data_IF_918869968645
#
_entry.id   IF_918869968645
#
_cell.length_a   1.000
_cell.length_b   1.000
_cell.length_c   1.000
_cell.angle_alpha   90.00
_cell.angle_beta   90.00
_cell.angle_gamma   90.00
#
_symmetry.space_group_name_H-M   'P 1'
#
loop_
_entity.id
_entity.type
_entity.pdbx_description
1 polymer ?
#
# COMPACT_ATOMS: atom_id res chain seq x y z
N UNK A 1 -14.39 -0.71 -6.79
CA UNK A 1 -14.89 -0.63 -7.51
C UNK A 1 -15.03 0.84 -7.40
N UNK A 2 -14.18 1.56 -8.66
CA UNK A 2 -13.69 2.73 -8.47
C UNK A 2 -14.22 3.56 -10.00
N UNK A 3 -15.05 4.26 -9.26
CA UNK A 3 -16.05 5.60 -10.12
C UNK A 3 -14.90 6.10 -11.60
N UNK A 4 -14.84 5.64 -13.11
CA UNK A 4 -13.92 6.47 -14.21
C UNK A 4 -14.76 7.91 -13.92
N UNK A 5 -14.38 8.88 -14.36
CA UNK A 5 -14.81 9.82 -15.11
C UNK A 5 -15.45 9.92 -16.02
N UNK A 6 -15.19 8.92 -17.00
CA UNK A 6 -16.24 8.12 -17.85
C UNK A 6 -17.70 7.58 -17.70
N UNK A 7 -17.48 7.24 -16.31
CA UNK A 7 -18.74 7.05 -15.52
C UNK A 7 -19.36 7.54 -15.02
N UNK A 8 -18.81 8.97 -14.60
CA UNK A 8 -19.92 10.30 -14.29
C UNK A 8 -20.57 11.02 -15.39
N UNK A 9 -19.74 10.79 -16.20
CA UNK A 9 -20.65 11.53 -17.45
C UNK A 9 -21.53 10.33 -18.31
N UNK A 10 -21.84 9.30 -17.44
CA UNK A 10 -22.71 8.39 -18.39
C UNK A 10 -23.50 8.49 -17.20
N UNK A 11 -23.94 8.79 -15.53
CA UNK A 11 -24.50 9.01 -14.90
C UNK A 11 -26.02 9.29 -15.55
N UNK A 12 -26.82 9.01 -15.37
CA UNK A 12 -28.64 9.36 -15.89
C UNK A 12 -29.35 9.22 -14.08
N UNK A 13 -29.70 10.43 -14.05
CA UNK A 13 -30.51 10.67 -13.15
C UNK A 13 -31.94 10.43 -13.44
N UNK A 14 -32.96 9.60 -12.75
CA UNK A 14 -34.59 9.12 -12.64
C UNK A 14 -35.24 10.46 -12.53
N UNK A 15 -36.05 11.22 -13.56
CA UNK A 15 -37.25 12.20 -13.01
C UNK A 15 -37.53 12.08 -11.99
N UNK A 16 -38.18 13.12 -11.02
CA UNK A 16 -38.66 13.04 -10.07
C UNK A 16 -40.34 12.62 -10.49
N UNK A 17 -40.32 11.97 -9.87
CA UNK A 17 -42.11 11.38 -9.73
C UNK A 17 -43.20 12.62 -9.93
N UNK A 18 -43.95 13.01 -10.43
CA UNK A 18 -44.59 13.72 -10.37
C UNK A 18 -45.26 14.20 -9.29
N UNK A 19 -45.49 15.67 -8.82
CA UNK A 19 -45.31 16.32 -7.34
C UNK A 19 -44.32 16.29 -6.43
N UNK A 20 -42.97 15.66 -6.61
CA UNK A 20 -42.03 16.03 -5.41
C UNK A 20 -41.06 17.31 -6.75
N UNK A 21 -40.35 17.73 -5.63
CA UNK A 21 -39.18 18.48 -6.32
C UNK A 21 -37.79 18.00 -6.56
N UNK A 22 -37.75 18.08 -7.21
CA UNK A 22 -36.00 17.32 -8.13
C UNK A 22 -34.83 18.47 -7.37
N UNK A 23 -33.87 18.16 -7.40
CA UNK A 23 -32.63 18.97 -7.75
C UNK A 23 -32.86 19.32 -9.06
N UNK A 24 -31.83 20.92 -9.48
CA UNK A 24 -32.39 21.82 -10.46
C UNK A 24 -30.93 20.68 -11.25
N UNK A 25 -31.58 20.71 -13.02
CA UNK A 25 -30.45 20.07 -13.57
C UNK A 25 -29.53 20.63 -14.00
N UNK A 26 -29.79 22.22 -14.12
CA UNK A 26 -28.37 22.65 -14.43
C UNK A 26 -27.40 22.96 -13.53
N UNK A 27 -28.18 22.93 -11.89
CA UNK A 27 -27.02 22.62 -10.81
C UNK A 27 -26.21 21.42 -11.00
N UNK A 28 -26.64 20.08 -11.08
CA UNK A 28 -26.62 19.14 -10.99
C UNK A 28 -25.27 19.03 -12.39
N UNK A 29 -25.92 19.29 -13.34
CA UNK A 29 -24.64 18.93 -14.42
C UNK A 29 -23.33 19.90 -13.89
N UNK A 30 -23.59 20.84 -13.44
CA UNK A 30 -22.41 21.87 -13.37
C UNK A 30 -21.63 21.25 -12.55
N UNK A 31 -22.43 20.70 -10.80
CA UNK A 31 -21.61 20.07 -9.84
C UNK A 31 -20.47 18.77 -10.46
N UNK A 32 -21.53 17.77 -11.70
CA UNK A 32 -21.01 17.04 -12.18
C UNK A 32 -19.95 16.75 -13.19
N UNK A 33 -19.60 17.82 -13.98
CA UNK A 33 -18.44 18.45 -14.45
C UNK A 33 -17.28 18.74 -13.77
N UNK A 34 -17.55 19.34 -12.85
CA UNK A 34 -16.75 19.83 -11.44
C UNK A 34 -15.88 18.39 -10.93
N UNK A 35 -16.79 17.55 -10.54
CA UNK A 35 -16.45 16.04 -9.97
C UNK A 35 -15.80 15.09 -11.11
N UNK A 36 -16.34 15.68 -12.14
CA UNK A 36 -15.54 14.37 -13.61
C UNK A 36 -13.92 15.23 -13.58
N UNK A 37 -13.88 16.79 -13.52
CA UNK A 37 -12.54 17.39 -13.49
C UNK A 37 -11.45 16.54 -12.65
N UNK A 38 -12.07 16.84 -11.38
CA UNK A 38 -11.26 16.30 -10.15
C UNK A 38 -11.15 15.21 -10.15
N UNK A 39 -11.95 14.24 -10.50
CA UNK A 39 -11.76 12.72 -10.57
C UNK A 39 -10.09 11.99 -11.57
N UNK A 40 -10.87 13.30 -12.37
CA UNK A 40 -9.88 13.15 -13.84
C UNK A 40 -8.33 13.67 -13.23
N UNK A 41 -8.03 14.94 -12.67
CA UNK A 41 -6.93 15.18 -11.99
C UNK A 41 -6.20 14.37 -11.10
N UNK A 42 -7.21 13.78 -9.68
CA UNK A 42 -6.76 12.60 -8.86
C UNK A 42 -6.14 11.80 -9.50
N UNK A 43 -6.78 10.98 -10.54
CA UNK A 43 -6.18 10.09 -11.41
C UNK A 43 -5.31 10.44 -12.00
N UNK A 44 -4.65 11.08 -12.75
CA UNK A 44 -3.57 11.87 -13.14
C UNK A 44 -2.77 12.31 -12.36
N UNK A 45 -3.07 12.54 -11.51
CA UNK A 45 -1.34 12.55 -9.94
C UNK A 45 -1.83 11.38 -9.40
N UNK A 46 -2.41 10.90 -9.02
CA UNK A 46 -2.22 9.15 -8.78
C UNK A 46 -0.95 8.09 -9.40
N UNK A 47 -1.27 8.70 -10.39
CA UNK A 47 -0.47 8.07 -11.75
C UNK A 47 0.88 8.27 -12.00
N UNK A 48 0.98 9.58 -11.78
CA UNK A 48 2.30 10.33 -11.68
C UNK A 48 2.90 10.11 -10.56
N UNK A 49 2.26 10.10 -8.97
CA UNK A 49 2.52 9.69 -7.84
C UNK A 49 2.65 8.41 -7.75
N UNK A 50 2.49 7.35 -8.56
CA UNK A 50 3.08 5.90 -8.72
C UNK A 50 3.86 5.85 -9.59
N UNK A 51 3.72 6.98 -10.61
CA UNK A 51 4.82 6.84 -11.58
C UNK A 51 6.39 6.82 -10.70
N UNK A 52 6.52 8.42 -10.04
CA UNK A 52 7.25 8.89 -9.65
C UNK A 52 8.20 7.72 -8.28
N UNK A 53 6.51 7.16 -7.87
CA UNK A 53 7.18 6.15 -6.48
C UNK A 53 8.41 4.75 -7.30
N UNK A 54 7.73 4.37 -8.60
CA UNK A 54 8.66 2.88 -9.39
C UNK A 54 9.40 3.99 -10.17
N UNK A 55 9.74 5.48 -10.26
CA UNK A 55 11.35 6.13 -10.67
C UNK A 55 12.20 6.38 -9.55
N UNK A 56 11.46 6.76 -8.24
CA UNK A 56 11.84 6.40 -6.64
C UNK A 56 12.74 5.68 -6.49
N UNK A 57 12.17 4.01 -6.83
CA UNK A 57 12.74 2.99 -7.00
C UNK A 57 13.89 2.49 -7.85
N UNK A 58 13.44 3.06 -8.97
CA UNK A 58 14.48 2.50 -10.04
C UNK A 58 15.75 3.60 -10.16
N UNK A 59 15.62 4.60 -9.65
CA UNK A 59 17.27 5.56 -9.56
C UNK A 59 17.68 5.89 -8.23
N UNK A 60 17.34 4.58 -7.10
CA UNK A 60 18.13 4.14 -6.08
C UNK A 60 18.40 2.87 -6.26
N UNK A 61 18.34 2.25 -7.35
CA UNK A 61 18.73 0.62 -7.76
C UNK A 61 19.88 0.54 -8.73
N UNK A 62 20.69 1.55 -8.76
CA UNK A 62 21.88 1.47 -9.77
C UNK A 62 23.39 1.23 -9.12
N UNK A 63 23.61 0.99 -7.76
CA UNK A 63 24.95 0.73 -7.44
C UNK A 63 25.04 -0.25 -5.61
N UNK A 64 23.99 -0.93 -5.58
CA UNK A 64 23.49 -2.06 -4.76
C UNK A 64 22.98 -3.42 -4.85
N UNK A 65 23.76 -4.21 -5.18
CA UNK A 65 23.18 -5.75 -4.48
C UNK A 65 22.12 -6.10 -5.56
N UNK A 66 22.48 -6.87 -6.07
CA UNK A 66 21.33 -7.62 -6.87
C UNK A 66 20.93 -8.36 -5.70
N UNK A 67 19.44 -8.46 -5.17
CA UNK A 67 18.23 -9.24 -4.32
C UNK A 67 16.87 -8.78 -3.75
N UNK A 68 16.75 -7.53 -3.98
CA UNK A 68 15.42 -7.19 -3.63
C UNK A 68 14.74 -6.24 -4.73
N UNK A 69 14.80 -6.33 -6.04
CA UNK A 69 13.83 -6.14 -7.02
C UNK A 69 12.17 -7.09 -6.87
N UNK A 70 11.93 -7.92 -6.32
CA UNK A 70 11.00 -8.72 -6.37
C UNK A 70 9.95 -8.78 -5.47
N UNK A 71 10.35 -8.11 -4.21
CA UNK A 71 9.16 -8.52 -2.92
C UNK A 71 7.81 -7.56 -2.60
N UNK A 72 8.34 -6.31 -3.73
CA UNK A 72 6.74 -5.94 -3.75
C UNK A 72 5.73 -6.67 -4.78
N UNK A 73 6.22 -7.24 -5.32
CA UNK A 73 5.62 -7.86 -6.70
C UNK A 73 5.20 -9.17 -5.91
N UNK A 74 5.85 -10.14 -5.39
CA UNK A 74 5.96 -11.29 -4.48
C UNK A 74 4.92 -10.81 -3.71
N UNK A 75 4.92 -10.07 -2.55
CA UNK A 75 3.83 -9.66 -2.10
C UNK A 75 2.29 -9.01 -2.06
N UNK A 76 1.72 -9.14 -3.34
CA UNK A 76 1.12 -8.67 -3.87
C UNK A 76 0.38 -9.84 -5.01
N UNK A 77 1.17 -10.56 -5.50
CA UNK A 77 0.67 -11.80 -6.09
C UNK A 77 0.66 -13.18 -4.93
N UNK A 78 0.33 -12.97 -3.72
CA UNK A 78 0.57 -13.36 -2.28
C UNK A 78 -0.71 -13.80 -1.73
N UNK A 79 -1.14 -12.18 -1.88
CA UNK A 79 -2.37 -11.65 -1.06
C UNK A 79 -3.25 -11.90 -2.56
N UNK A 80 -2.99 -12.04 -3.54
CA UNK A 80 -3.83 -12.29 -4.47
C UNK A 80 -4.10 -13.74 -4.34
N UNK A 81 -3.32 -14.80 -4.10
CA UNK A 81 -3.62 -16.24 -3.92
C UNK A 81 -4.11 -16.21 -2.60
N UNK A 82 -4.06 -15.70 -1.79
CA UNK A 82 -5.00 -15.74 -0.61
C UNK A 82 -6.37 -16.13 -0.87
N UNK A 83 -6.52 -14.50 -1.26
CA UNK A 83 -8.20 -13.95 -1.53
C UNK A 83 -8.72 -15.59 -2.63
N UNK A 84 -8.03 -15.68 -3.75
CA UNK A 84 -8.28 -16.62 -4.29
C UNK A 84 -8.88 -17.72 -3.63
N UNK A 85 -7.67 -18.44 -2.93
CA UNK A 85 -8.29 -19.35 -1.91
C UNK A 85 -9.60 -19.59 -1.02
N UNK A 86 -9.50 -18.04 -0.32
CA UNK A 86 -10.66 -17.94 0.32
C UNK A 86 -12.14 -17.75 -0.39
N UNK A 87 -11.99 -17.70 -1.40
CA UNK A 87 -13.03 -17.54 -2.64
C UNK A 87 -13.72 -19.33 -2.56
N UNK A 88 -12.19 -19.87 -3.32
CA UNK A 88 -12.52 -21.42 -3.03
C UNK A 88 -13.16 -22.14 -2.09
N UNK A 89 -12.70 -21.79 -0.99
CA UNK A 89 -13.44 -22.22 -0.02
C UNK A 89 -14.80 -22.22 0.49
N UNK A 90 -14.96 -21.21 0.29
CA UNK A 90 -16.49 -20.78 0.42
C UNK A 90 -17.29 -21.09 -0.29
N UNK A 91 -16.75 -21.52 -1.83
CA UNK A 91 -17.53 -22.12 -2.77
C UNK A 91 -17.70 -23.53 -2.46
N UNK A 92 -16.56 -24.09 -1.46
CA UNK A 92 -17.23 -25.55 -1.46
C UNK A 92 -17.68 -25.75 -1.02
N UNK A 93 -17.69 -24.96 0.60
CA UNK A 93 -18.42 -24.64 1.84
C UNK A 93 -19.72 -24.61 1.66
N UNK A 94 -20.17 -23.83 0.51
CA UNK A 94 -21.77 -23.89 -0.14
C UNK A 94 -22.22 -24.64 -0.86
N UNK A 95 -21.29 -26.08 -1.53
CA UNK A 95 -21.52 -26.78 -2.21
C UNK A 95 -22.10 -27.87 -1.29
N UNK A 96 -20.81 -28.18 -0.16
CA UNK A 96 -21.51 -28.87 0.92
C UNK A 96 -22.84 -29.02 1.65
N UNK A 97 -22.93 -27.72 2.15
CA UNK A 97 -24.40 -27.09 2.52
C UNK A 97 -25.21 -27.45 2.08
N UNK A 98 -25.43 -27.48 0.40
CA UNK A 98 -26.12 -27.78 -0.70
C UNK A 98 -26.28 -29.12 -0.67
N UNK A 99 -25.50 -30.06 -1.25
CA UNK A 99 -25.14 -32.08 -0.44
C UNK A 99 -25.66 -32.24 0.52
N UNK A 100 -25.87 -31.65 1.69
CA UNK A 100 -26.44 -32.11 3.17
C UNK A 100 -27.80 -31.57 3.01
N UNK A 101 -28.52 -30.41 2.37
CA UNK A 101 -29.83 -30.14 2.22
C UNK A 101 -30.42 -31.42 1.31
N UNK A 102 -29.61 -31.62 0.26
CA UNK A 102 -30.55 -32.47 -0.64
C UNK A 102 -30.56 -33.86 -0.10
N UNK A 103 -29.75 -34.24 0.76
CA UNK A 103 -29.67 -35.65 1.43
C UNK A 103 -30.35 -35.85 2.58
N UNK A 104 -30.92 -34.50 3.78
CA UNK A 104 -31.63 -34.46 4.32
C UNK A 104 -32.99 -34.45 3.45
N UNK A 105 -33.47 -33.95 2.31
CA UNK A 105 -34.87 -33.91 1.48
C UNK A 105 -35.04 -35.15 1.46
N UNK A 106 -34.06 -35.62 0.64
CA UNK A 106 -34.06 -37.05 0.73
C UNK A 106 -34.33 -38.00 1.71
N UNK A 107 -33.98 -38.11 2.98
CA UNK A 107 -34.31 -39.13 4.03
C UNK A 107 -35.91 -38.56 4.20
N UNK A 108 -36.22 -37.19 3.95
CA UNK A 108 -37.21 -37.38 4.73
C UNK A 108 -38.36 -37.73 3.75
N UNK A 109 -38.40 -37.72 2.62
CA UNK A 109 -38.93 -38.27 1.56
C UNK A 109 -38.69 -39.90 1.74
N UNK A 110 -37.98 -40.33 1.75
CA UNK A 110 -37.72 -41.70 2.18
C UNK A 110 -38.67 -41.94 3.27
N UNK A 111 -38.56 -41.25 4.39
CA UNK A 111 -39.56 -41.69 5.95
C UNK A 111 -40.62 -41.42 5.27
N UNK A 112 -41.32 -40.43 4.52
CA UNK A 112 -42.93 -40.87 4.08
C UNK A 112 -43.14 -41.42 3.31
N UNK A 113 -42.30 -41.82 2.99
CA UNK A 113 -42.77 -43.36 2.36
C UNK A 113 -42.86 -44.78 2.57
N UNK A 114 -41.73 -44.78 3.86
CA UNK A 114 -41.68 -45.76 5.02
C UNK A 114 -43.02 -45.51 5.87
N UNK A 115 -43.39 -44.71 5.84
CA UNK A 115 -44.53 -44.34 7.19
C UNK A 115 -45.85 -44.99 6.13
N UNK A 116 -46.24 -44.70 4.95
CA UNK A 116 -47.01 -45.07 4.03
C UNK A 116 -47.25 -46.56 3.43
N UNK A 117 -46.21 -47.29 4.52
CA UNK A 117 -46.43 -48.88 3.78
C UNK A 117 -47.27 -49.75 4.94
N UNK A 118 -48.08 -50.92 4.27
CA UNK A 118 -48.62 -51.72 5.57
C UNK A 118 -48.07 -52.36 6.18
N UNK A 119 -49.12 -52.48 7.68
CA UNK A 119 -48.45 -52.56 8.51
C UNK A 119 -47.84 -54.17 9.14
N UNK A 120 -48.49 -54.96 8.29
CA UNK A 120 -47.56 -56.26 8.14
C UNK A 120 -46.09 -56.48 8.11
N UNK A 121 -45.49 -55.35 7.48
CA UNK A 121 -43.81 -55.38 6.91
C UNK A 121 -43.19 -55.10 8.23
N UNK A 122 -43.63 -54.26 8.53
CA UNK A 122 -42.95 -52.77 9.92
C UNK A 122 -42.41 -53.92 10.95
N UNK A 123 -43.12 -55.00 11.40
CA UNK A 123 -42.32 -55.64 12.76
C UNK A 123 -41.07 -56.24 12.37
N UNK A 124 -40.61 -56.83 11.27
CA UNK A 124 -39.15 -57.79 11.17
C UNK A 124 -38.10 -56.71 10.45
N UNK A 125 -39.06 -55.63 9.85
CA UNK A 125 -38.06 -54.46 9.45
C UNK A 125 -37.73 -53.18 10.63
N UNK A 126 -38.06 -53.19 11.86
CA UNK A 126 -38.02 -52.50 13.11
C UNK A 126 -36.62 -52.92 13.48
N UNK A 127 -36.31 -53.95 13.56
CA UNK A 127 -34.99 -54.83 14.57
C UNK A 127 -34.05 -54.71 12.93
N UNK A 128 -33.93 -54.30 12.14
CA UNK A 128 -32.89 -54.18 10.94
C UNK A 128 -32.91 -52.72 10.67
N UNK A 129 -33.55 -51.95 10.60
CA UNK A 129 -33.84 -50.52 10.51
C UNK A 129 -33.42 -49.77 11.20
N UNK A 130 -33.42 -50.09 12.75
CA UNK A 130 -32.89 -49.92 13.97
C UNK A 130 -31.22 -50.17 14.18
N UNK A 131 -30.86 -51.28 13.27
CA UNK A 131 -29.40 -51.03 13.28
C UNK A 131 -28.95 -50.63 12.45
N UNK A 132 -29.46 -50.58 11.20
CA UNK A 132 -28.96 -49.77 10.23
C UNK A 132 -29.22 -47.86 10.59
N UNK A 133 -30.00 -47.70 11.28
CA UNK A 133 -29.94 -46.32 11.95
C UNK A 133 -29.11 -45.64 12.85
N UNK A 134 -29.10 -46.94 13.70
CA UNK A 134 -27.49 -46.82 14.37
C UNK A 134 -26.53 -46.74 14.06
N UNK A 135 -26.23 -47.56 12.61
CA UNK A 135 -25.03 -47.36 11.76
C UNK A 135 -25.03 -46.03 11.44
N UNK A 136 -25.95 -45.68 10.65
CA UNK A 136 -25.60 -44.26 9.73
C UNK A 136 -25.75 -43.04 11.25
N UNK A 137 -26.52 -43.18 11.88
CA UNK A 137 -26.16 -41.83 13.26
C UNK A 137 -24.84 -42.04 13.49
N UNK A 138 -24.32 -43.36 14.17
CA UNK A 138 -22.67 -43.34 14.22
C UNK A 138 -21.65 -42.86 12.74
N UNK A 139 -22.10 -43.24 12.14
CA UNK A 139 -20.88 -42.51 11.12
C UNK A 139 -21.05 -41.35 10.66
N UNK A 140 -22.46 -40.63 10.81
CA UNK A 140 -22.62 -39.10 10.98
C UNK A 140 -21.97 -38.82 12.27
N UNK A 141 -22.42 -39.29 13.28
CA UNK A 141 -21.23 -38.32 14.42
C UNK A 141 -19.77 -38.62 13.81
N UNK A 142 -18.90 -39.66 13.66
CA UNK A 142 -18.07 -39.66 12.99
C UNK A 142 -18.11 -38.74 12.04
N UNK A 143 -18.36 -38.62 10.98
CA UNK A 143 -17.68 -37.07 10.35
C UNK A 143 -17.80 -36.13 10.93
N UNK A 144 -18.92 -35.83 12.13
CA UNK A 144 -18.80 -34.67 12.44
C UNK A 144 -17.64 -34.20 13.11
N UNK A 145 -16.86 -35.41 14.21
CA UNK A 145 -15.67 -35.42 14.88
C UNK A 145 -15.05 -35.11 14.29
N UNK A 146 -15.05 -35.90 13.00
CA UNK A 146 -13.54 -35.59 11.84
C UNK A 146 -13.36 -34.08 11.48
N UNK A 147 -14.61 -33.49 10.64
CA UNK A 147 -14.62 -32.54 9.92
C UNK A 147 -14.70 -31.23 11.34
N UNK A 148 -15.17 -31.82 12.63
CA UNK A 148 -14.93 -30.55 13.88
C UNK A 148 -12.95 -30.52 13.67
N UNK A 149 -12.55 -31.78 14.13
CA UNK A 149 -11.18 -32.12 14.38
C UNK A 149 -10.23 -31.53 13.07
N UNK A 150 -10.70 -31.59 11.58
CA UNK A 150 -9.60 -31.07 10.77
C UNK A 150 -10.10 -29.43 10.50
N UNK A 151 -10.96 -28.88 10.84
CA UNK A 151 -11.36 -27.54 11.18
C UNK A 151 -10.63 -26.85 12.26
N UNK A 152 -10.59 -27.10 13.26
CA UNK A 152 -9.93 -26.60 14.35
C UNK A 152 -7.74 -26.99 13.82
N UNK A 153 -7.58 -28.23 13.35
CA UNK A 153 -6.63 -28.07 12.78
C UNK A 153 -6.23 -27.22 11.40
N UNK A 154 -6.92 -27.07 10.67
CA UNK A 154 -6.49 -25.58 9.51
C UNK A 154 -6.71 -24.16 10.56
N UNK A 155 -7.95 -24.32 11.36
CA UNK A 155 -7.64 -22.87 11.88
C UNK A 155 -6.38 -22.74 12.69
N UNK A 156 -5.91 -23.60 13.26
CA UNK A 156 -4.39 -23.89 14.12
C UNK A 156 -3.26 -23.41 13.22
N UNK A 157 -3.55 -23.77 12.01
CA UNK A 157 -2.19 -23.72 11.28
C UNK A 157 -2.47 -22.58 10.33
N UNK A 158 -3.74 -21.73 10.23
CA UNK A 158 -3.56 -20.16 9.88
C UNK A 158 -3.26 -19.74 10.19
N UNK A 159 -3.71 -19.75 11.79
CA UNK A 159 -2.99 -18.66 13.18
C UNK A 159 -2.02 -18.88 13.07
N UNK A 160 -0.67 -20.26 13.19
CA UNK A 160 0.21 -19.85 13.27
C UNK A 160 0.85 -19.58 11.99
N UNK A 161 1.00 -19.26 10.98
CA UNK A 161 0.94 -18.94 9.40
C UNK A 161 0.57 -17.56 9.53
N UNK A 162 -0.41 -16.81 10.33
CA UNK A 162 -0.62 -15.52 10.02
C UNK A 162 0.32 -14.99 11.36
N UNK A 163 0.69 -15.30 12.51
CA UNK A 163 1.94 -15.04 13.05
C UNK A 163 3.22 -15.18 12.66
N UNK A 164 3.45 -15.94 11.67
CA UNK A 164 4.57 -16.13 11.21
C UNK A 164 4.40 -14.83 9.96
N UNK A 165 3.85 -14.24 9.31
CA UNK A 165 3.86 -13.41 8.11
C UNK A 165 3.53 -12.36 8.98
N UNK A 166 2.83 -12.18 9.85
CA UNK A 166 3.03 -10.76 10.64
C UNK A 166 4.63 -10.59 11.23
N UNK A 167 5.27 -11.74 11.72
CA UNK A 167 6.15 -11.63 12.21
C UNK A 167 7.06 -11.12 11.34
N UNK A 168 7.50 -11.66 10.32
CA UNK A 168 8.40 -11.36 8.99
C UNK A 168 7.99 -10.11 8.58
N UNK A 169 6.79 -9.51 8.47
CA UNK A 169 6.79 -8.04 8.13
C UNK A 169 6.73 -7.33 9.07
N UNK A 170 6.22 -7.39 10.36
CA UNK A 170 7.13 -6.54 11.47
C UNK A 170 8.80 -6.49 11.35
N UNK A 171 9.54 -7.47 11.02
CA UNK A 171 11.11 -7.86 11.59
C UNK A 171 11.57 -6.66 9.80
N UNK A 172 11.05 -7.11 8.75
CA UNK A 172 11.40 -6.58 7.23
C UNK A 172 10.96 -5.20 7.90
N UNK A 173 10.29 -4.26 8.13
CA UNK A 173 9.49 -3.21 8.24
C UNK A 173 10.31 -2.52 9.37
N UNK A 174 10.88 -3.30 10.66
CA UNK A 174 12.01 -2.67 11.41
C UNK A 174 13.30 -2.47 11.08
N UNK A 175 13.89 -3.45 9.86
CA UNK A 175 15.27 -3.60 9.52
C UNK A 175 14.72 -1.87 8.24
N UNK A 176 13.64 -1.43 7.32
CA UNK A 176 13.47 -0.74 6.36
C UNK A 176 13.74 0.32 7.27
N UNK A 177 13.14 0.59 8.36
CA UNK A 177 13.09 1.99 8.67
C UNK A 177 14.70 2.32 9.22
N UNK A 178 15.27 1.30 9.75
CA UNK A 178 17.07 1.35 10.24
C UNK A 178 17.53 1.91 9.45
N UNK A 179 17.59 1.37 8.27
CA UNK A 179 18.06 1.45 6.51
C UNK A 179 18.01 2.75 6.65
N UNK A 180 16.79 3.40 6.27
CA UNK A 180 16.71 4.65 6.07
C UNK A 180 16.82 5.41 7.11
N UNK A 181 16.87 5.43 8.16
CA UNK A 181 17.71 6.17 8.92
C UNK A 181 19.17 6.08 9.49
N UNK A 182 19.34 5.34 9.18
CA UNK A 182 21.38 5.09 8.95
C UNK A 182 21.54 6.06 7.27
N UNK A 183 20.83 5.62 6.72
CA UNK A 183 21.04 6.55 4.97
C UNK A 183 21.07 7.97 5.60
N UNK A 184 19.98 8.27 6.11
CA UNK A 184 19.78 9.59 6.58
C UNK A 184 20.93 10.63 7.01
N UNK A 185 21.22 9.81 8.35
CA UNK A 185 22.67 9.85 9.22
C UNK A 185 24.00 10.47 8.46
N UNK A 186 24.00 9.36 8.06
CA UNK A 186 24.80 9.00 6.51
C UNK A 186 25.20 10.33 5.35
N UNK A 187 23.85 10.58 5.42
CA UNK A 187 23.83 11.87 4.19
C UNK A 187 23.85 13.33 4.77
N UNK A 188 23.38 13.56 6.37
CA UNK A 188 23.52 14.16 7.34
C UNK A 188 24.79 14.88 7.75
N UNK A 189 25.93 13.81 7.59
CA UNK A 189 27.24 13.50 8.26
C UNK A 189 28.01 14.06 7.21
N UNK A 190 27.69 13.74 5.61
CA UNK A 190 28.27 14.29 4.44
C UNK A 190 27.85 15.48 4.14
N UNK A 191 26.41 16.43 4.43
CA UNK A 191 26.69 17.36 4.25
C UNK A 191 27.43 18.07 5.08
N UNK A 192 27.41 18.12 6.63
CA UNK A 192 28.06 18.36 7.47
C UNK A 192 29.56 18.40 6.99
N UNK A 193 30.19 17.53 6.73
CA UNK A 193 31.53 17.46 6.12
C UNK A 193 31.70 18.31 4.85
N UNK A 194 31.14 18.65 4.07
CA UNK A 194 31.08 19.27 2.81
C UNK A 194 30.74 21.04 3.62
N UNK A 195 30.34 20.83 4.46
CA UNK A 195 30.11 22.45 4.60
C UNK A 195 31.03 23.38 5.74
N UNK A 196 31.88 21.73 6.04
CA UNK A 196 33.14 22.64 6.98
C UNK A 196 34.01 22.60 6.07
N UNK A 197 34.41 21.69 4.64
CA UNK A 197 34.93 22.01 3.76
C UNK A 197 34.68 23.32 2.78
N UNK A 198 33.58 23.76 2.62
CA UNK A 198 33.46 25.04 2.08
C UNK A 198 33.57 25.91 3.21
N UNK A 199 33.53 26.24 4.45
CA UNK A 199 33.69 27.40 5.44
C UNK A 199 35.24 27.35 5.08
N UNK A 200 36.01 26.28 5.16
CA UNK A 200 37.24 26.14 4.79
C UNK A 200 38.29 26.84 3.73
N UNK A 201 37.33 26.23 2.88
CA UNK A 201 37.73 26.70 1.28
C UNK A 201 37.39 28.84 1.33
N UNK A 202 36.28 29.07 2.07
CA UNK A 202 36.09 30.48 1.99
C UNK A 202 36.74 31.34 3.05
N UNK A 203 37.53 30.66 4.00
CA UNK A 203 38.67 31.37 4.96
C UNK A 203 39.91 31.33 4.13
N UNK A 204 40.62 30.23 3.42
CA UNK A 204 41.24 30.48 2.10
C UNK A 204 41.14 31.41 1.37
N UNK A 205 40.22 31.33 0.61
CA UNK A 205 40.06 32.01 -0.06
C UNK A 205 40.00 34.01 0.03
N UNK A 206 39.47 34.56 1.77
CA UNK A 206 39.30 35.30 2.42
C UNK A 206 41.08 36.04 2.52
N UNK A 207 41.78 35.06 3.17
CA UNK A 207 43.19 35.53 3.58
C UNK A 207 43.75 35.20 2.58
N UNK A 208 43.71 34.88 1.47
CA UNK A 208 44.57 34.81 -0.46
C UNK A 208 44.57 36.28 -0.35
N UNK A 209 42.96 36.71 -0.63
CA UNK A 209 42.65 37.90 -0.80
C UNK A 209 43.30 39.42 -0.19
N UNK A 210 43.21 38.95 1.37
CA UNK A 210 43.89 40.34 2.17
C UNK A 210 45.34 40.13 1.69
N UNK A 211 46.08 38.47 1.54
CA UNK A 211 47.79 38.65 1.14
C UNK A 211 47.69 39.74 0.13
N UNK A 212 47.08 38.99 -0.90
CA UNK A 212 46.95 39.73 -2.13
C UNK A 212 47.06 41.00 -2.27
N UNK A 213 46.26 41.90 -1.51
CA UNK A 213 45.58 43.31 -1.65
C UNK A 213 47.00 43.77 -0.84
N UNK A 214 47.41 43.25 0.47
CA UNK A 214 48.57 43.72 0.85
C UNK A 214 49.83 43.51 0.22
N UNK A 215 49.99 42.73 -0.68
CA UNK A 215 51.31 42.81 -1.74
C UNK A 215 51.22 43.93 -2.58
N UNK A 216 49.94 44.08 -2.95
CA UNK A 216 49.51 44.99 -4.15
C UNK A 216 49.50 46.59 -3.28
N UNK A 217 49.06 46.78 -2.26
CA UNK A 217 49.43 48.11 -1.57
C UNK A 217 51.15 48.77 -1.66
N UNK A 218 51.50 46.98 -0.76
CA UNK A 218 53.03 47.38 -1.21
C UNK A 218 53.87 48.00 -2.37
N UNK A 219 53.29 47.30 -3.27
CA UNK A 219 53.88 47.52 -4.68
C UNK A 219 53.64 49.00 -5.02
N UNK A 220 52.35 49.21 -4.84
CA UNK A 220 51.80 50.69 -5.43
C UNK A 220 52.55 51.76 -4.29
N UNK A 221 52.61 51.39 -3.34
CA UNK A 221 53.70 52.40 -1.92
C UNK A 221 54.87 52.59 -3.04
N UNK A 222 55.48 51.67 -2.58
CA UNK A 222 56.71 51.47 -3.48
C UNK A 222 57.17 52.54 -4.92
N UNK A 223 55.86 52.15 -5.86
CA UNK A 223 56.06 53.18 -7.50
C UNK A 223 55.06 54.38 -7.19
N UNK A 224 54.45 54.50 -6.12
CA UNK A 224 54.06 55.91 -5.98
C UNK A 224 54.66 56.88 -4.76
N UNK A 225 55.95 57.09 -4.52
CA UNK A 225 56.94 58.27 -3.99
C UNK A 225 56.91 59.05 -4.82
N UNK A 226 57.07 59.22 -6.09
CA UNK A 226 56.88 60.47 -6.82
C UNK A 226 55.33 60.47 -7.66
N UNK A 227 54.69 60.69 -7.24
CA UNK A 227 53.03 60.70 -8.03
C UNK A 227 52.37 60.92 -6.67
N UNK A 228 52.32 61.92 -6.10
CA UNK A 228 51.55 62.87 -5.37
C UNK A 228 49.79 62.99 -6.48
N UNK A 229 48.95 62.41 -6.34
CA UNK A 229 47.32 61.69 -6.22
C UNK A 229 47.01 60.82 -6.87
N UNK A 230 46.03 60.73 -5.71
CA UNK A 230 45.44 59.30 -5.99
C UNK A 230 43.96 59.51 -6.76
N UNK A 231 44.12 58.65 -7.84
CA UNK A 231 42.83 57.95 -9.08
C UNK A 231 42.67 56.48 -8.28
N UNK A 232 41.98 56.74 -7.46
CA UNK A 232 41.20 54.88 -7.64
C UNK A 232 39.73 55.37 -6.50
N UNK A 233 38.60 54.74 -7.67
CA UNK A 233 37.16 55.07 -7.08
C UNK A 233 37.35 54.16 -6.22
N UNK A 234 36.60 54.46 -5.20
CA UNK A 234 36.14 53.36 -3.87
C UNK A 234 35.57 51.61 -4.11
N UNK A 235 36.38 50.51 -3.56
CA UNK A 235 35.64 49.67 -3.59
C UNK A 235 34.48 49.06 -3.54
N UNK A 236 33.30 48.46 -4.07
CA UNK A 236 32.34 47.98 -3.90
C UNK A 236 32.14 47.63 -2.43
N UNK A 237 30.80 47.38 -1.48
CA UNK A 237 30.69 46.90 -0.65
C UNK A 237 30.57 45.18 -0.46
N UNK A 238 30.83 44.50 0.68
CA UNK A 238 30.88 43.21 0.36
C UNK A 238 29.03 42.81 -0.26
N UNK A 239 29.32 41.39 -1.06
CA UNK A 239 28.16 41.20 -1.15
C UNK A 239 27.21 40.70 -0.23
N UNK A 240 26.35 41.07 0.11
CA UNK A 240 25.12 40.80 1.38
C UNK A 240 24.45 39.65 0.47
N UNK A 241 24.77 39.00 0.56
CA UNK A 241 23.67 37.78 0.29
C UNK A 241 21.74 37.87 1.09
N UNK A 242 20.64 38.02 -0.53
CA UNK A 242 19.63 38.12 0.42
C UNK A 242 19.06 37.40 1.09
N UNK A 243 19.19 37.85 2.44
CA UNK A 243 18.29 37.18 3.24
C UNK A 243 16.72 36.64 2.78
N UNK A 244 16.71 35.84 2.54
CA UNK A 244 15.49 35.24 1.42
C UNK A 244 15.83 33.17 0.90
N UNK A 245 16.54 32.99 1.55
CA UNK A 245 16.98 31.52 1.47
C UNK A 245 15.66 31.04 2.63
N UNK A 246 14.13 31.07 2.55
CA UNK A 246 13.65 30.14 3.22
C UNK A 246 13.95 28.68 3.02
N UNK A 247 14.00 28.18 4.65
CA UNK A 247 14.19 26.22 4.59
C UNK A 247 13.44 25.89 3.73
N UNK A 248 13.41 24.70 3.19
CA UNK A 248 12.71 24.14 2.38
C UNK A 248 13.16 22.48 3.00
#
# INVERSE_FOLDING_TARGET
MSLTPDDVRNVSFRKPSVGMRGYDEDEVDAFLTEVERELGQLLEDNLRLRGRARHGDADYGSDAGSGYGSAPATLLSEIQGIRARIRDLRDAQDEAERRVRDLQSELEWAQSQAQAAPAGRRAESDGSGARMLAMAQRTADQHFEDARRTSEQVLSEARTRSEQVLGEAEAKALSTVEDAQQRHDDALARIRDEQLALQRQVKELTAFGQDYFSLLRADAEKRMPDLGTPLMPPLPPPYVAPAGVREW
#
